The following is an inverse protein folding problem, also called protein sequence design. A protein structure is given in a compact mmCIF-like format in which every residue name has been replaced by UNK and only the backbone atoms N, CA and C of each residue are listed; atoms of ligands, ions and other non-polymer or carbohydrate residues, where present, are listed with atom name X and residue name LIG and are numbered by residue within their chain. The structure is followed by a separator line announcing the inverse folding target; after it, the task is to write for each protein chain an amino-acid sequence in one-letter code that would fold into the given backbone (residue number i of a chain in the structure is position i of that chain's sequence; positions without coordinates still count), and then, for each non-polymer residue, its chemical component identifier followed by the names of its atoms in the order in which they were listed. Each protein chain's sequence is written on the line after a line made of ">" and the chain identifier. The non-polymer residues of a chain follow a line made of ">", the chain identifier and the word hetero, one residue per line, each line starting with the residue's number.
data_IF_837896005391
#
_entry.id   IF_837896005391
#
_cell.length_a   1.000
_cell.length_b   1.000
_cell.length_c   1.000
_cell.angle_alpha   90.00
_cell.angle_beta   90.00
_cell.angle_gamma   90.00
#
_symmetry.space_group_name_H-M   'P 1'
#
loop_
_entity.id
_entity.type
_entity.pdbx_description
1 polymer ?
#
# COMPACT_ATOMS: atom_id res chain seq x y z
N UNK A 1 -0.79 20.20 -53.14
CA UNK A 1 0.36 21.03 -52.44
C UNK A 1 0.86 19.84 -51.78
N UNK A 2 2.38 19.68 -51.89
CA UNK A 2 3.38 18.63 -51.09
C UNK A 2 3.72 19.43 -49.71
N UNK A 3 3.16 18.68 -48.74
CA UNK A 3 3.40 19.01 -47.06
C UNK A 3 4.73 18.94 -47.20
N UNK A 4 5.93 20.03 -46.89
CA UNK A 4 7.13 19.57 -46.66
C UNK A 4 7.32 18.53 -45.21
N UNK A 5 8.11 18.37 -45.13
CA UNK A 5 8.59 17.04 -43.89
C UNK A 5 8.79 17.87 -42.72
N UNK A 6 8.31 17.83 -41.48
CA UNK A 6 8.54 18.80 -40.62
C UNK A 6 10.11 19.14 -40.25
N UNK A 7 10.34 19.98 -39.18
CA UNK A 7 12.16 19.90 -38.96
C UNK A 7 12.47 19.24 -37.94
N UNK A 8 11.66 18.85 -37.34
CA UNK A 8 11.96 17.08 -36.35
C UNK A 8 12.16 16.08 -37.24
N UNK A 9 11.79 16.00 -38.55
CA UNK A 9 12.34 14.58 -39.25
C UNK A 9 13.45 15.01 -40.36
N UNK A 10 13.69 16.06 -40.56
CA UNK A 10 15.41 16.37 -41.14
C UNK A 10 16.52 16.96 -40.59
N UNK A 11 16.09 17.40 -38.69
CA UNK A 11 17.28 17.30 -38.28
C UNK A 11 17.65 16.10 -37.47
N UNK A 12 19.11 15.87 -37.38
CA UNK A 12 20.00 14.65 -36.97
C UNK A 12 19.20 15.05 -35.52
N UNK A 13 18.94 14.02 -34.39
CA UNK A 13 18.96 14.18 -32.53
C UNK A 13 19.96 14.64 -32.75
N UNK A 14 19.81 15.79 -31.49
CA UNK A 14 21.26 16.36 -30.96
C UNK A 14 21.85 15.45 -29.97
N UNK A 15 22.97 14.68 -30.42
CA UNK A 15 23.73 13.81 -29.24
C UNK A 15 24.54 14.79 -28.16
N UNK A 16 23.33 15.24 -27.63
CA UNK A 16 23.99 16.18 -26.30
C UNK A 16 24.30 15.17 -25.26
N UNK A 17 25.88 15.81 -24.33
CA UNK A 17 26.20 14.84 -23.19
C UNK A 17 25.61 15.29 -21.92
N UNK A 18 26.04 14.52 -20.74
CA UNK A 18 25.60 14.72 -19.56
C UNK A 18 25.44 15.91 -19.27
N UNK A 19 24.52 16.93 -18.52
CA UNK A 19 24.95 18.07 -17.94
C UNK A 19 25.98 17.77 -15.94
N UNK A 20 25.70 17.01 -16.02
CA UNK A 20 26.07 16.72 -14.71
C UNK A 20 27.25 15.96 -14.13
N UNK A 21 27.46 14.84 -15.38
CA UNK A 21 28.91 14.53 -15.63
C UNK A 21 29.80 14.23 -17.24
N UNK A 22 29.12 14.95 -17.76
CA UNK A 22 29.64 14.91 -19.29
C UNK A 22 29.70 13.75 -20.07
N UNK A 23 28.76 12.32 -19.60
CA UNK A 23 28.90 11.14 -20.07
C UNK A 23 28.36 11.37 -21.40
N UNK A 24 28.60 10.90 -22.77
CA UNK A 24 28.48 10.91 -24.20
C UNK A 24 27.25 9.96 -24.22
N UNK A 25 26.32 10.49 -25.44
CA UNK A 25 25.00 9.61 -25.62
C UNK A 25 25.90 8.02 -26.06
N UNK A 26 25.15 7.16 -25.41
CA UNK A 26 25.60 5.55 -25.57
C UNK A 26 26.63 4.91 -24.60
N UNK A 27 27.22 6.26 -23.68
CA UNK A 27 28.25 5.58 -22.34
C UNK A 27 27.20 5.40 -21.09
N UNK A 28 28.18 5.06 -20.30
CA UNK A 28 27.33 4.94 -18.81
C UNK A 28 27.42 6.50 -18.19
N UNK A 29 26.17 6.20 -17.75
CA UNK A 29 25.90 7.72 -16.92
C UNK A 29 26.08 7.41 -15.66
N UNK A 30 27.60 8.33 -14.71
CA UNK A 30 28.03 7.90 -13.51
C UNK A 30 27.01 9.06 -12.68
N UNK A 31 26.18 9.80 -12.57
CA UNK A 31 25.21 10.56 -12.48
C UNK A 31 24.11 10.25 -12.11
N UNK A 32 23.98 8.74 -11.89
CA UNK A 32 23.02 7.34 -11.57
C UNK A 32 23.82 5.94 -11.11
N UNK A 33 25.07 6.77 -10.35
CA UNK A 33 25.90 5.48 -9.78
C UNK A 33 26.89 4.36 -11.19
N UNK A 34 26.36 4.96 -11.95
CA UNK A 34 27.35 4.38 -13.10
C UNK A 34 26.53 2.99 -13.57
N UNK A 35 25.07 2.50 -13.51
CA UNK A 35 24.56 1.23 -13.48
C UNK A 35 23.80 1.65 -15.38
N UNK A 36 23.36 2.89 -15.19
CA UNK A 36 22.60 3.32 -15.88
C UNK A 36 23.30 3.77 -17.79
N UNK A 37 22.91 2.73 -18.53
CA UNK A 37 23.35 3.52 -20.23
C UNK A 37 22.14 4.45 -20.44
N UNK A 38 22.82 5.34 -21.16
CA UNK A 38 22.14 6.71 -21.45
C UNK A 38 21.43 6.06 -22.78
N UNK A 39 19.83 5.90 -22.83
CA UNK A 39 19.34 5.71 -24.06
C UNK A 39 19.65 6.41 -25.03
N UNK A 40 20.59 6.39 -25.99
CA UNK A 40 20.67 7.66 -27.04
C UNK A 40 19.57 7.28 -28.49
N UNK A 41 18.67 7.08 -28.26
CA UNK A 41 17.21 6.17 -29.00
C UNK A 41 16.26 6.84 -28.96
N UNK A 42 15.53 7.41 -27.56
CA UNK A 42 14.48 7.40 -26.77
C UNK A 42 13.29 8.72 -28.08
N UNK A 43 14.47 9.45 -28.77
CA UNK A 43 14.07 10.41 -29.54
C UNK A 43 13.35 9.66 -30.78
N UNK A 44 14.57 8.97 -31.41
CA UNK A 44 14.18 8.19 -32.71
C UNK A 44 12.78 7.03 -32.20
N UNK A 45 12.93 6.40 -31.24
CA UNK A 45 11.32 5.71 -30.94
C UNK A 45 10.45 6.71 -30.89
N UNK A 46 10.26 7.45 -30.20
CA UNK A 46 9.04 8.67 -30.28
C UNK A 46 9.09 8.93 -31.45
N UNK A 47 10.00 9.55 -32.87
CA UNK A 47 9.46 9.99 -33.83
C UNK A 47 8.96 8.30 -34.76
N UNK A 48 9.47 7.55 -34.72
CA UNK A 48 8.86 6.22 -35.09
C UNK A 48 7.31 5.85 -34.91
N UNK A 49 7.14 6.29 -33.27
CA UNK A 49 5.76 5.92 -33.01
C UNK A 49 4.92 6.66 -33.63
N UNK A 50 5.45 8.25 -33.48
CA UNK A 50 4.47 9.25 -34.78
C UNK A 50 4.17 8.76 -35.91
N UNK A 51 5.03 8.51 -36.89
CA UNK A 51 4.81 8.23 -37.68
C UNK A 51 4.15 7.29 -38.29
N UNK A 52 4.14 6.25 -37.41
CA UNK A 52 3.12 5.13 -37.38
C UNK A 52 1.51 5.40 -37.10
N UNK A 53 1.72 6.35 -35.87
CA UNK A 53 0.06 6.92 -36.13
C UNK A 53 -0.09 7.80 -36.94
N UNK A 54 0.30 8.80 -37.63
CA UNK A 54 0.54 9.27 -38.95
C UNK A 54 0.12 8.52 -40.02
N UNK A 55 0.72 7.50 -39.66
CA UNK A 55 0.37 6.31 -40.95
C UNK A 55 -1.12 5.14 -40.93
N UNK A 56 -1.49 5.08 -39.90
CA UNK A 56 -2.18 4.71 -39.20
C UNK A 56 -3.86 5.54 -39.81
N UNK A 57 -3.52 6.90 -39.44
CA UNK A 57 -4.19 8.21 -39.17
C UNK A 57 -5.01 8.20 -40.89
N UNK A 58 -3.73 8.22 -41.62
CA UNK A 58 -3.80 8.51 -42.98
C UNK A 58 -4.77 6.66 -43.41
N UNK A 59 -4.24 5.47 -43.41
CA UNK A 59 -5.04 4.51 -44.05
C UNK A 59 -6.32 4.27 -43.24
N UNK A 60 -6.78 5.25 -42.48
CA UNK A 60 -8.67 5.41 -42.22
C UNK A 60 -9.45 5.39 -43.46
N UNK A 61 -10.56 4.73 -43.66
CA UNK A 61 -10.96 5.66 -44.79
C UNK A 61 -11.96 6.08 -44.58
N UNK A 62 -11.57 7.20 -45.43
CA UNK A 62 -12.29 8.48 -45.82
C UNK A 62 -13.93 8.53 -46.17
N UNK A 63 -14.69 7.02 -45.89
CA UNK A 63 -15.84 6.77 -45.99
C UNK A 63 -17.19 7.36 -45.32
N UNK A 64 -17.39 8.90 -45.23
CA UNK A 64 -18.56 9.14 -44.09
C UNK A 64 -18.08 10.78 -44.69
N UNK A 65 -18.32 11.31 -45.94
CA UNK A 65 -18.53 12.84 -46.13
C UNK A 65 -20.00 12.75 -46.64
N UNK A 66 -20.73 12.87 -45.60
CA UNK A 66 -22.27 13.76 -45.87
C UNK A 66 -22.49 14.60 -44.51
N UNK A 67 -23.35 15.78 -45.00
CA UNK A 67 -23.32 16.61 -44.23
C UNK A 67 -24.05 16.36 -42.64
N UNK A 68 -24.40 15.74 -42.10
CA UNK A 68 -25.34 15.23 -41.07
C UNK A 68 -25.33 16.56 -40.27
N UNK A 69 -26.57 17.15 -39.65
CA UNK A 69 -26.75 18.22 -38.81
C UNK A 69 -25.80 17.66 -37.32
N UNK A 70 -24.94 18.45 -37.25
CA UNK A 70 -24.08 17.71 -35.64
C UNK A 70 -25.10 17.65 -34.87
N UNK A 71 -25.28 16.64 -34.47
CA UNK A 71 -26.09 15.84 -33.35
C UNK A 71 -24.82 16.42 -31.85
N UNK A 72 -25.81 17.81 -30.80
CA UNK A 72 -25.13 18.33 -29.69
C UNK A 72 -24.85 17.59 -28.45
N UNK A 73 -23.93 16.56 -28.41
CA UNK A 73 -23.11 15.72 -27.47
C UNK A 73 -23.02 16.18 -26.50
N UNK A 74 -22.83 17.18 -26.15
CA UNK A 74 -22.73 18.29 -24.76
C UNK A 74 -23.42 18.11 -23.74
N UNK A 75 -23.60 17.39 -22.99
CA UNK A 75 -24.57 17.01 -21.98
C UNK A 75 -24.95 18.72 -20.97
N UNK A 76 -24.24 19.40 -21.43
CA UNK A 76 -24.25 20.80 -20.80
C UNK A 76 -25.10 21.80 -21.52
N UNK A 77 -26.12 21.23 -22.64
CA UNK A 77 -26.59 22.26 -23.41
C UNK A 77 -28.18 21.54 -23.68
N UNK A 78 -28.94 21.83 -22.19
CA UNK A 78 -30.47 21.71 -22.05
C UNK A 78 -30.97 22.72 -22.02
N UNK A 79 -32.47 23.02 -22.19
CA UNK A 79 -33.60 23.89 -22.37
C UNK A 79 -33.22 24.87 -23.10
N UNK A 80 -33.16 26.25 -22.50
CA UNK A 80 -33.16 27.40 -23.69
C UNK A 80 -31.59 27.84 -23.93
N UNK A 81 -30.62 27.33 -23.20
CA UNK A 81 -29.37 27.46 -23.58
C UNK A 81 -28.90 26.26 -25.12
N UNK A 82 -30.03 25.33 -25.22
CA UNK A 82 -29.84 24.71 -26.47
C UNK A 82 -30.09 25.65 -27.66
N UNK A 83 -31.51 25.99 -27.30
CA UNK A 83 -31.60 26.87 -28.81
C UNK A 83 -30.63 28.13 -29.08
N UNK A 84 -29.84 28.50 -28.22
CA UNK A 84 -28.95 29.93 -28.29
C UNK A 84 -27.83 28.80 -29.11
N UNK A 85 -27.71 27.66 -29.21
CA UNK A 85 -26.87 26.87 -29.63
C UNK A 85 -26.79 26.26 -31.04
N UNK A 86 -27.84 26.09 -31.19
CA UNK A 86 -28.52 25.78 -32.99
C UNK A 86 -28.67 24.44 -32.58
N UNK A 87 -28.56 23.49 -31.58
CA UNK A 87 -28.93 22.18 -31.30
C UNK A 87 -30.08 21.00 -31.61
N UNK A 88 -30.17 20.98 -33.00
CA UNK A 88 -31.36 20.43 -33.51
C UNK A 88 -31.21 18.64 -32.87
N UNK A 89 -32.30 18.29 -32.13
CA UNK A 89 -32.10 16.82 -31.50
C UNK A 89 -33.18 17.31 -30.48
N UNK A 90 -33.32 15.81 -29.52
CA UNK A 90 -34.18 15.31 -27.89
C UNK A 90 -33.09 16.12 -27.17
N UNK A 91 -33.58 16.53 -25.91
CA UNK A 91 -32.70 17.24 -25.22
C UNK A 91 -32.03 16.08 -24.22
N UNK A 92 -31.17 15.96 -24.15
CA UNK A 92 -30.55 14.65 -22.90
C UNK A 92 -30.96 14.38 -22.23
N UNK A 93 -31.34 15.41 -21.01
CA UNK A 93 -32.00 15.64 -19.71
C UNK A 93 -33.27 15.08 -20.16
N UNK A 94 -33.91 15.44 -21.30
CA UNK A 94 -35.43 14.76 -21.23
C UNK A 94 -35.55 13.08 -21.59
N UNK A 95 -34.22 12.75 -22.53
CA UNK A 95 -33.92 11.50 -22.92
C UNK A 95 -33.85 10.67 -21.55
N UNK A 96 -33.03 11.61 -20.38
CA UNK A 96 -32.30 10.53 -19.37
C UNK A 96 -33.75 10.38 -18.64
N UNK A 97 -34.35 11.44 -18.42
CA UNK A 97 -35.52 11.94 -17.93
C UNK A 97 -37.12 10.13 -17.93
N UNK A 98 -37.16 10.57 -19.41
CA UNK A 98 -37.91 9.10 -20.03
C UNK A 98 -37.22 7.68 -19.33
N UNK A 99 -36.17 7.86 -20.42
CA UNK A 99 -35.20 6.28 -19.87
C UNK A 99 -35.43 6.00 -18.20
N UNK A 100 -35.09 7.27 -17.55
CA UNK A 100 -35.19 6.77 -15.83
C UNK A 100 -37.02 6.16 -15.64
N UNK A 101 -37.63 6.89 -15.87
CA UNK A 101 -39.51 6.36 -15.95
C UNK A 101 -39.98 5.31 -16.55
N UNK A 102 -39.10 5.17 -17.85
CA UNK A 102 -39.81 3.59 -17.90
C UNK A 102 -38.52 2.28 -17.61
N UNK A 103 -37.43 2.58 -17.02
CA UNK A 103 -36.83 2.09 -15.98
C UNK A 103 -37.21 1.48 -14.30
N UNK A 104 -38.05 2.87 -14.30
CA UNK A 104 -38.99 2.33 -12.94
C UNK A 104 -40.50 1.66 -13.19
N UNK A 105 -40.82 1.34 -14.32
CA UNK A 105 -42.21 1.39 -14.38
C UNK A 105 -42.10 -0.36 -14.80
N UNK A 106 -41.09 -0.28 -15.44
CA UNK A 106 -40.36 -2.30 -15.38
C UNK A 106 -40.53 -2.43 -14.03
N UNK A 107 -41.63 -3.20 -13.26
CA UNK A 107 -40.82 -3.45 -11.86
C UNK A 107 -39.85 -4.85 -11.86
N UNK A 108 -38.60 -4.44 -11.76
CA UNK A 108 -37.48 -5.38 -11.57
C UNK A 108 -36.35 -5.45 -10.80
N UNK A 109 -36.97 -5.97 -9.01
CA UNK A 109 -35.98 -5.92 -8.55
C UNK A 109 -35.10 -7.42 -8.98
N UNK A 110 -35.68 -8.18 -8.70
CA UNK A 110 -35.34 -10.34 -10.07
C UNK A 110 -34.34 -9.57 -10.95
N UNK A 111 -34.94 -8.59 -11.91
CA UNK A 111 -33.74 -8.30 -13.09
C UNK A 111 -32.64 -7.64 -12.81
N UNK A 112 -32.60 -6.59 -11.87
CA UNK A 112 -31.49 -5.88 -11.05
C UNK A 112 -30.51 -6.70 -10.68
N UNK A 113 -30.42 -7.79 -9.54
CA UNK A 113 -29.66 -8.72 -9.09
C UNK A 113 -29.12 -9.43 -10.26
N UNK A 114 -29.85 -10.22 -11.59
CA UNK A 114 -29.58 -11.14 -12.77
C UNK A 114 -28.60 -9.95 -13.51
N UNK A 115 -28.97 -8.62 -13.96
CA UNK A 115 -27.87 -7.97 -14.63
C UNK A 115 -26.59 -7.33 -13.50
N UNK A 116 -26.44 -7.32 -12.64
CA UNK A 116 -25.53 -7.01 -11.45
C UNK A 116 -24.98 -8.35 -11.45
N UNK A 117 -25.26 -9.41 -11.56
CA UNK A 117 -24.44 -10.45 -11.57
C UNK A 117 -23.55 -11.20 -12.60
N UNK A 118 -24.67 -10.66 -14.31
CA UNK A 118 -23.83 -11.04 -15.41
C UNK A 118 -22.77 -9.68 -15.57
N UNK A 119 -22.84 -8.30 -15.00
CA UNK A 119 -22.16 -7.14 -15.23
C UNK A 119 -20.85 -7.71 -14.53
N UNK A 120 -20.74 -8.58 -13.22
CA UNK A 120 -19.53 -9.10 -12.45
C UNK A 120 -18.86 -10.15 -13.09
N UNK A 121 -19.76 -11.01 -13.44
CA UNK A 121 -18.91 -12.24 -14.29
C UNK A 121 -18.47 -12.09 -15.57
N UNK A 122 -18.83 -10.42 -16.29
CA UNK A 122 -18.36 -10.14 -17.52
C UNK A 122 -17.17 -9.25 -17.45
N UNK A 123 -17.05 -8.43 -16.45
CA UNK A 123 -15.96 -8.08 -16.09
C UNK A 123 -14.51 -9.05 -15.30
N UNK A 124 -15.31 -10.18 -14.85
CA UNK A 124 -14.04 -11.33 -14.58
C UNK A 124 -13.45 -11.86 -14.98
N UNK A 125 -14.17 -12.10 -16.57
CA UNK A 125 -13.92 -12.78 -17.48
C UNK A 125 -12.77 -11.67 -18.46
N UNK A 126 -13.24 -10.19 -18.80
CA UNK A 126 -12.44 -9.32 -19.21
C UNK A 126 -11.13 -9.37 -18.27
N UNK A 127 -11.02 -9.56 -16.98
CA UNK A 127 -9.87 -9.11 -16.38
C UNK A 127 -9.11 -10.92 -16.60
N UNK A 128 -9.46 -11.90 -16.46
CA UNK A 128 -9.00 -13.13 -17.17
C UNK A 128 -7.86 -12.90 -18.02
N UNK A 129 -9.04 -12.36 -19.12
CA UNK A 129 -8.38 -11.75 -20.82
C UNK A 129 -7.11 -11.55 -20.92
N UNK A 130 -7.54 -10.27 -20.04
CA UNK A 130 -6.27 -9.04 -19.89
C UNK A 130 -5.12 -9.76 -19.39
N UNK A 131 -5.30 -10.24 -18.40
CA UNK A 131 -4.55 -11.04 -17.44
C UNK A 131 -3.48 -11.95 -18.20
N UNK A 132 -4.11 -13.04 -19.13
CA UNK A 132 -3.21 -14.00 -19.78
C UNK A 132 -2.89 -13.52 -21.27
N UNK A 133 -3.36 -12.03 -21.66
CA UNK A 133 -2.69 -11.35 -22.81
C UNK A 133 -1.27 -10.79 -22.42
N UNK A 134 -1.33 -10.49 -21.08
CA UNK A 134 -0.47 -9.64 -20.25
C UNK A 134 1.03 -10.57 -20.09
N UNK A 135 0.29 -11.60 -19.40
CA UNK A 135 1.53 -13.09 -19.46
C UNK A 135 1.95 -13.27 -20.68
N UNK A 136 1.04 -13.51 -21.71
CA UNK A 136 1.65 -13.84 -23.10
C UNK A 136 3.07 -12.62 -23.45
N UNK A 137 2.20 -11.34 -23.54
CA UNK A 137 3.00 -10.80 -23.77
C UNK A 137 4.61 -10.66 -23.08
N UNK A 138 4.71 -10.76 -21.11
CA UNK A 138 5.72 -10.79 -20.68
C UNK A 138 7.18 -11.97 -20.96
N UNK A 139 5.92 -13.24 -21.48
CA UNK A 139 6.55 -15.08 -21.81
C UNK A 139 7.21 -14.19 -23.35
N UNK A 140 6.78 -13.66 -23.99
CA UNK A 140 7.10 -13.17 -25.47
C UNK A 140 8.65 -12.02 -25.38
N UNK A 141 8.77 -11.29 -24.35
CA UNK A 141 9.51 -10.07 -24.07
C UNK A 141 10.70 -10.29 -23.01
N UNK A 142 10.56 -11.56 -22.52
CA UNK A 142 11.85 -12.45 -21.77
C UNK A 142 11.06 -13.45 -20.78
N UNK A 143 12.25 -13.64 -20.08
CA UNK A 143 11.33 -14.91 -18.59
C UNK A 143 10.52 -13.44 -17.86
N UNK A 144 9.05 -14.21 -17.09
CA UNK A 144 8.72 -14.48 -16.74
C UNK A 144 9.12 -14.14 -15.19
N UNK A 145 9.64 -12.57 -14.88
CA UNK A 145 10.34 -12.73 -13.41
C UNK A 145 9.13 -13.14 -12.57
N UNK A 146 9.54 -13.22 -11.32
CA UNK A 146 8.80 -13.28 -9.71
C UNK A 146 7.91 -12.37 -9.45
N UNK A 147 7.80 -10.82 -9.96
CA UNK A 147 7.46 -9.84 -9.94
C UNK A 147 6.27 -9.77 -10.94
N UNK A 148 6.34 -10.05 -11.96
CA UNK A 148 5.52 -10.65 -12.58
C UNK A 148 4.51 -11.81 -12.67
N UNK A 149 4.83 -12.36 -11.91
CA UNK A 149 4.09 -14.04 -12.02
C UNK A 149 2.63 -13.62 -10.45
N UNK A 150 3.55 -12.96 -9.47
CA UNK A 150 3.54 -12.38 -8.42
C UNK A 150 1.85 -11.16 -8.74
N UNK A 151 2.59 -10.29 -9.90
CA UNK A 151 1.13 -9.47 -10.51
C UNK A 151 0.13 -10.34 -11.12
N UNK A 152 0.00 -11.11 -11.92
CA UNK A 152 -0.57 -12.04 -12.59
C UNK A 152 -1.33 -13.08 -11.86
N UNK A 153 -0.85 -13.28 -10.58
CA UNK A 153 -1.77 -13.85 -9.41
C UNK A 153 -2.60 -13.43 -8.94
N UNK A 154 -2.27 -11.82 -8.53
CA UNK A 154 -3.07 -11.37 -7.71
C UNK A 154 -4.69 -10.79 -8.66
N UNK A 155 -4.14 -10.13 -9.94
CA UNK A 155 -5.33 -10.28 -10.67
C UNK A 155 -6.37 -11.60 -10.77
N UNK A 156 -5.72 -12.41 -11.12
CA UNK A 156 -6.83 -13.88 -10.50
C UNK A 156 -7.23 -14.41 -9.62
N UNK A 157 -6.79 -13.87 -8.41
CA UNK A 157 -7.72 -13.74 -7.50
C UNK A 157 -8.88 -12.49 -7.07
N UNK A 158 -8.66 -11.42 -7.68
CA UNK A 158 -9.67 -10.18 -8.26
C UNK A 158 -10.97 -11.29 -9.26
N UNK A 159 -10.35 -11.89 -10.44
CA UNK A 159 -11.06 -12.61 -11.28
C UNK A 159 -12.29 -13.54 -10.19
N UNK A 160 -11.31 -14.18 -9.37
CA UNK A 160 -12.02 -14.91 -8.42
C UNK A 160 -12.79 -14.45 -7.34
N UNK A 161 -12.68 -13.34 -7.29
CA UNK A 161 -13.74 -12.81 -6.15
C UNK A 161 -14.84 -11.96 -7.04
N UNK A 162 -14.48 -11.87 -8.32
CA UNK A 162 -15.91 -11.05 -8.74
C UNK A 162 -16.59 -12.23 -9.18
N UNK A 163 -16.08 -13.22 -9.62
CA UNK A 163 -17.14 -14.57 -9.79
C UNK A 163 -18.07 -14.99 -8.78
N UNK A 164 -17.35 -15.11 -7.09
CA UNK A 164 -18.10 -15.40 -5.96
C UNK A 164 -19.05 -14.38 -6.21
N UNK A 165 -18.61 -13.11 -6.14
CA UNK A 165 -19.65 -11.84 -5.88
C UNK A 165 -20.63 -12.65 -7.00
N UNK A 166 -20.49 -12.48 -8.12
CA UNK A 166 -21.60 -13.06 -9.20
C UNK A 166 -22.99 -14.30 -8.99
N UNK A 167 -21.82 -15.01 -8.40
CA UNK A 167 -22.84 -16.53 -7.74
C UNK A 167 -23.54 -16.11 -6.55
N UNK A 168 -23.16 -15.68 -5.36
CA UNK A 168 -23.82 -14.95 -4.27
C UNK A 168 -24.74 -13.71 -4.74
N UNK A 169 -25.86 -14.78 -4.97
CA UNK A 169 -27.09 -14.06 -4.39
C UNK A 169 -27.09 -13.98 -2.99
N UNK A 170 -27.62 -12.43 -2.76
CA UNK A 170 -27.92 -12.35 -1.38
C UNK A 170 -29.05 -13.12 -0.67
N UNK A 171 -29.10 -13.90 0.25
CA UNK A 171 -29.55 -14.87 0.54
C UNK A 171 -31.26 -14.45 0.61
N UNK A 172 -32.58 -14.83 0.67
CA UNK A 172 -33.62 -14.25 1.06
C UNK A 172 -33.74 -13.85 3.02
N UNK A 173 -32.71 -14.43 3.66
CA UNK A 173 -32.75 -14.24 5.04
C UNK A 173 -31.83 -12.63 5.11
N UNK A 174 -30.77 -12.70 4.44
CA UNK A 174 -30.12 -11.04 4.38
C UNK A 174 -30.78 -10.31 3.96
N UNK A 175 -32.08 -10.24 2.73
CA UNK A 175 -32.49 -9.33 2.30
C UNK A 175 -33.96 -9.56 3.32
N UNK A 176 -34.46 -9.95 3.93
CA UNK A 176 -35.40 -9.81 4.64
C UNK A 176 -34.85 -8.88 6.25
N UNK A 177 -33.68 -9.13 6.53
CA UNK A 177 -32.88 -8.41 7.40
C UNK A 177 -32.50 -7.28 7.01
N UNK A 178 -32.33 -6.61 5.89
CA UNK A 178 -32.43 -5.31 5.05
C UNK A 178 -33.38 -4.62 5.09
N UNK A 179 -34.35 -5.72 5.06
CA UNK A 179 -35.84 -4.99 4.73
C UNK A 179 -36.24 -4.73 6.36
N UNK A 180 -36.09 -5.35 7.44
CA UNK A 180 -36.09 -5.40 8.46
C UNK A 180 -35.42 -3.07 8.82
N UNK A 181 -34.17 -4.20 8.79
CA UNK A 181 -33.48 -2.34 8.88
C UNK A 181 -33.94 -1.01 8.15
N UNK A 182 -34.47 -1.18 6.93
CA UNK A 182 -35.55 0.04 6.36
C UNK A 182 -37.05 -0.09 6.83
N UNK A 183 -37.46 -0.95 7.80
CA UNK A 183 -38.46 -0.73 8.16
C UNK A 183 -38.38 -0.09 9.80
N UNK A 184 -38.14 -0.59 10.27
CA UNK A 184 -37.81 -0.35 12.03
C UNK A 184 -36.92 0.86 12.42
N UNK A 185 -35.75 0.94 11.34
CA UNK A 185 -35.36 2.35 11.78
C UNK A 185 -35.64 3.64 11.23
N UNK A 186 -35.72 4.34 12.08
CA UNK A 186 -36.36 6.08 12.07
C UNK A 186 -35.17 6.54 11.03
N UNK A 187 -35.67 6.75 9.72
CA UNK A 187 -34.93 7.41 8.66
C UNK A 187 -34.41 8.92 9.07
N UNK A 188 -35.02 9.61 9.97
CA UNK A 188 -35.32 11.02 10.74
C UNK A 188 -33.98 11.33 10.52
N UNK A 189 -33.05 11.89 10.37
CA UNK A 189 -32.10 12.80 11.21
C UNK A 189 -30.75 11.43 10.85
N UNK A 190 -30.52 10.36 10.18
CA UNK A 190 -29.73 9.77 10.08
C UNK A 190 -29.22 10.30 8.49
N UNK A 191 -27.63 10.25 8.39
CA UNK A 191 -26.64 10.37 7.18
C UNK A 191 -26.75 9.46 6.17
N UNK A 192 -26.42 9.85 5.25
CA UNK A 192 -26.13 8.53 3.97
C UNK A 192 -25.32 7.34 4.28
N UNK A 193 -24.47 7.82 4.92
CA UNK A 193 -23.01 7.19 5.23
C UNK A 193 -23.54 6.22 6.50
N UNK A 194 -24.27 6.66 7.38
CA UNK A 194 -24.56 5.88 8.69
C UNK A 194 -25.77 4.98 8.15
N UNK A 195 -26.62 5.25 6.96
CA UNK A 195 -27.91 4.85 6.53
C UNK A 195 -27.18 3.04 5.82
N UNK A 196 -26.03 3.59 4.94
CA UNK A 196 -25.50 2.31 4.25
C UNK A 196 -24.46 1.64 5.19
N UNK A 197 -23.89 2.19 6.40
CA UNK A 197 -23.53 1.60 7.46
C UNK A 197 -24.31 0.16 7.88
N UNK A 198 -25.32 0.60 8.35
CA UNK A 198 -26.85 -0.42 9.04
C UNK A 198 -26.89 -1.61 8.02
N UNK A 199 -26.93 -0.91 6.60
CA UNK A 199 -27.02 -2.03 5.66
C UNK A 199 -26.11 -2.70 5.54
N UNK A 200 -25.40 -2.57 5.06
CA UNK A 200 -23.98 -3.06 5.67
C UNK A 200 -23.39 -4.37 6.69
N UNK A 201 -23.69 -3.64 7.45
CA UNK A 201 -24.18 -4.65 9.37
C UNK A 201 -24.82 -5.80 9.01
N UNK A 202 -26.58 -5.47 8.54
CA UNK A 202 -26.83 -6.04 8.20
C UNK A 202 -27.08 -7.34 7.67
N UNK A 203 -26.13 -7.04 5.77
CA UNK A 203 -25.91 -7.67 5.15
C UNK A 203 -24.55 -9.00 5.33
N UNK A 204 -23.59 -8.19 6.31
CA UNK A 204 -22.40 -9.10 6.91
C UNK A 204 -22.42 -9.55 8.53
N UNK A 205 -24.14 -9.97 9.19
CA UNK A 205 -24.19 -10.14 9.94
C UNK A 205 -24.11 -11.67 9.89
N UNK A 206 -24.20 -12.60 9.01
CA UNK A 206 -24.27 -14.28 8.80
C UNK A 206 -22.81 -14.53 8.71
N UNK A 207 -21.61 -13.68 8.39
CA UNK A 207 -20.52 -14.06 8.22
C UNK A 207 -19.47 -13.58 9.72
N UNK A 208 -20.26 -13.78 10.28
CA UNK A 208 -19.77 -14.31 11.98
C UNK A 208 -19.78 -15.72 11.82
N UNK A 209 -18.62 -16.42 11.55
CA UNK A 209 -18.08 -18.17 12.00
C UNK A 209 -18.78 -17.77 13.91
N UNK A 210 -19.64 -18.95 13.51
CA UNK A 210 -20.05 -20.27 14.35
C UNK A 210 -18.64 -20.25 14.80
N UNK A 211 -18.29 -20.14 16.28
CA UNK A 211 -17.16 -20.56 16.66
C UNK A 211 -17.40 -21.89 17.02
N UNK A 212 -16.31 -22.33 16.48
CA UNK A 212 -15.64 -23.91 16.99
C UNK A 212 -15.15 -23.52 18.62
N UNK A 213 -15.81 -24.17 19.41
CA UNK A 213 -15.57 -24.38 21.25
C UNK A 213 -13.79 -24.22 21.49
N UNK A 214 -13.16 -24.02 20.12
CA UNK A 214 -11.66 -24.33 20.35
C UNK A 214 -10.83 -22.94 20.83
N UNK A 215 -10.65 -22.67 22.15
CA UNK A 215 -9.60 -21.58 22.56
C UNK A 215 -8.95 -20.70 21.51
N UNK A 216 -9.08 -19.89 20.69
CA UNK A 216 -8.46 -19.06 20.17
C UNK A 216 -6.87 -18.72 20.80
N UNK A 217 -7.05 -18.46 22.14
CA UNK A 217 -5.54 -17.92 22.80
C UNK A 217 -4.73 -19.18 22.99
N UNK A 218 -4.79 -20.36 22.74
CA UNK A 218 -4.29 -21.43 23.01
C UNK A 218 -2.70 -21.59 21.53
N UNK A 219 -3.35 -21.14 20.72
CA UNK A 219 -2.12 -20.77 19.03
C UNK A 219 -1.44 -19.32 19.23
N UNK A 220 -2.37 -18.36 19.86
CA UNK A 220 -1.22 -16.71 19.54
C UNK A 220 -0.41 -16.91 20.80
N UNK A 221 -0.13 -17.66 21.78
CA UNK A 221 0.80 -17.81 23.00
C UNK A 221 2.17 -18.91 22.74
N UNK A 222 2.87 -18.79 21.35
CA UNK A 222 3.82 -18.89 20.79
C UNK A 222 4.92 -18.47 21.06
N UNK A 223 5.40 -18.08 22.26
CA UNK A 223 6.74 -17.49 22.73
C UNK A 223 8.02 -17.79 21.93
N UNK A 224 8.86 -16.53 21.64
CA UNK A 224 9.89 -17.23 20.64
C UNK A 224 11.00 -18.53 21.23
N UNK A 225 10.90 -18.38 22.84
CA UNK A 225 11.43 -19.45 23.59
C UNK A 225 11.04 -21.06 23.09
N UNK A 226 9.62 -21.39 22.76
CA UNK A 226 9.28 -22.57 22.01
C UNK A 226 9.94 -23.26 21.71
N UNK A 227 10.54 -22.34 20.29
CA UNK A 227 11.46 -22.36 18.99
C UNK A 227 12.88 -22.88 19.31
N UNK A 228 13.22 -22.52 20.43
CA UNK A 228 14.70 -22.80 20.20
C UNK A 228 15.43 -24.29 20.49
N UNK A 229 13.66 -25.16 21.10
CA UNK A 229 14.51 -26.58 20.86
C UNK A 229 13.39 -27.29 19.49
N UNK A 230 12.80 -26.62 18.95
CA UNK A 230 11.72 -27.18 17.81
C UNK A 230 12.37 -28.17 16.60
N UNK A 231 12.28 -29.01 16.38
CA UNK A 231 13.20 -29.78 14.70
C UNK A 231 12.73 -29.01 13.98
N UNK A 232 13.17 -28.93 12.62
CA UNK A 232 12.93 -28.55 11.46
C UNK A 232 11.24 -28.78 10.93
N UNK A 233 11.16 -29.96 11.33
CA UNK A 233 10.21 -30.56 10.61
C UNK A 233 8.84 -30.52 11.22
N UNK A 234 9.10 -30.16 12.53
CA UNK A 234 7.75 -29.67 13.81
C UNK A 234 7.67 -28.23 13.52
N UNK A 235 8.77 -27.50 12.97
CA UNK A 235 8.46 -25.78 12.38
C UNK A 235 7.67 -25.57 10.97
N UNK A 236 7.80 -26.68 10.17
CA UNK A 236 7.59 -26.98 8.75
C UNK A 236 6.04 -27.63 9.26
N UNK A 237 5.83 -28.28 9.79
CA UNK A 237 4.35 -28.62 10.68
C UNK A 237 3.29 -27.66 10.75
N UNK A 238 4.23 -26.57 11.34
CA UNK A 238 3.15 -25.69 12.02
C UNK A 238 2.81 -24.77 10.93
N UNK A 239 4.08 -24.40 10.30
CA UNK A 239 3.82 -23.59 8.76
C UNK A 239 2.75 -23.96 7.83
N UNK A 240 2.74 -25.34 7.83
CA UNK A 240 1.70 -26.03 6.97
C UNK A 240 -0.30 -25.58 7.48
N UNK A 241 0.28 -26.04 8.98
CA UNK A 241 -0.98 -25.71 9.63
C UNK A 241 -1.73 -24.31 9.51
N UNK A 242 -0.79 -23.25 9.90
CA UNK A 242 -1.11 -22.30 9.68
C UNK A 242 -1.47 -21.65 8.34
N UNK A 243 -0.76 -21.96 7.68
CA UNK A 243 -0.88 -21.68 5.98
C UNK A 243 -2.48 -22.28 5.57
N UNK A 244 -2.68 -23.19 6.07
CA UNK A 244 -4.26 -23.77 6.15
C UNK A 244 -5.11 -23.18 6.79
N UNK A 245 -4.63 -22.64 8.13
CA UNK A 245 -5.77 -21.76 8.63
C UNK A 245 -5.92 -20.00 8.49
N UNK A 246 -4.91 -19.68 7.40
CA UNK A 246 -4.95 -18.38 7.03
C UNK A 246 -5.59 -18.55 5.69
N UNK A 247 -6.07 -19.60 4.92
CA UNK A 247 -6.46 -19.79 4.08
C UNK A 247 -8.44 -20.00 4.43
N UNK A 248 -8.41 -20.52 5.45
CA UNK A 248 -9.87 -20.21 6.05
C UNK A 248 -10.31 -19.26 6.94
N UNK A 249 -9.82 -18.43 7.51
CA UNK A 249 -10.35 -17.35 8.42
C UNK A 249 -9.39 -15.92 8.54
N UNK A 250 -8.38 -15.64 7.24
CA UNK A 250 -7.93 -14.18 6.74
C UNK A 250 -7.03 -13.64 8.23
N UNK A 251 -5.90 -13.02 7.28
CA UNK A 251 -4.81 -12.43 7.78
C UNK A 251 -4.00 -13.38 9.26
N UNK A 252 -2.98 -14.01 8.70
CA UNK A 252 -1.72 -13.96 9.89
C UNK A 252 -0.34 -14.04 9.62
N UNK A 253 -0.75 -13.09 8.55
CA UNK A 253 1.30 -12.83 8.56
C UNK A 253 2.10 -13.07 9.61
N UNK A 254 1.98 -12.10 10.29
CA UNK A 254 2.96 -12.55 11.66
C UNK A 254 3.28 -13.53 12.25
N UNK A 255 2.45 -14.47 12.40
CA UNK A 255 2.64 -16.13 13.21
C UNK A 255 3.40 -16.41 11.93
N UNK A 256 3.17 -16.83 10.81
CA UNK A 256 3.88 -16.88 9.42
C UNK A 256 5.61 -16.43 9.23
N UNK A 257 5.28 -15.08 10.17
CA UNK A 257 7.11 -14.39 10.09
C UNK A 257 7.65 -14.73 11.15
N UNK A 258 7.58 -15.50 12.19
CA UNK A 258 8.06 -15.82 13.44
C UNK A 258 8.29 -17.28 12.79
N UNK A 259 7.59 -17.88 12.21
CA UNK A 259 8.02 -19.24 11.54
C UNK A 259 8.73 -19.68 10.79
N UNK A 260 8.54 -18.65 9.72
CA UNK A 260 10.05 -18.11 8.87
C UNK A 260 11.15 -18.03 9.56
N UNK A 261 11.23 -17.11 10.10
CA UNK A 261 12.65 -16.99 11.14
C UNK A 261 13.10 -17.58 11.60
N UNK A 262 12.64 -18.70 12.76
CA UNK A 262 12.61 -19.50 13.30
C UNK A 262 13.47 -20.39 12.74
N UNK A 263 12.84 -21.14 11.01
CA UNK A 263 13.15 -22.21 10.56
C UNK A 263 14.94 -21.67 9.36
N UNK A 264 14.67 -20.31 9.81
CA UNK A 264 16.07 -19.79 9.16
C UNK A 264 17.43 -19.17 10.01
N UNK A 265 17.03 -19.73 11.04
CA UNK A 265 17.83 -19.67 12.63
C UNK A 265 18.32 -20.98 12.54
N UNK A 266 17.44 -22.18 12.61
CA UNK A 266 17.30 -23.42 12.14
C UNK A 266 18.91 -24.04 11.44
N UNK A 267 18.18 -23.59 10.38
CA UNK A 267 19.11 -23.84 9.15
C UNK A 267 20.53 -23.20 9.55
N UNK A 268 20.50 -22.05 9.61
CA UNK A 268 21.94 -21.57 9.58
C UNK A 268 23.03 -22.21 11.17
N UNK A 269 21.86 -23.15 11.93
CA UNK A 269 22.61 -23.72 13.27
C UNK A 269 22.75 -24.73 13.40
N UNK A 270 22.52 -25.85 12.35
CA UNK A 270 22.27 -27.25 12.65
C UNK A 270 22.71 -28.08 13.87
N UNK A 271 23.99 -27.59 14.71
CA UNK A 271 24.28 -27.70 16.00
C UNK A 271 23.86 -27.17 17.06
N UNK A 272 22.53 -26.81 16.84
CA UNK A 272 21.36 -26.12 17.88
C UNK A 272 20.97 -27.43 19.31
N UNK A 273 20.51 -27.21 20.17
CA UNK A 273 20.03 -27.96 21.11
C UNK A 273 19.11 -29.05 20.64
N UNK A 274 18.51 -29.22 19.62
CA UNK A 274 17.94 -30.54 19.05
C UNK A 274 18.97 -30.85 18.24
N UNK A 275 19.72 -30.47 17.47
CA UNK A 275 20.85 -31.38 16.72
C UNK A 275 20.81 -32.65 17.06
N UNK A 276 21.47 -33.54 15.93
CA UNK A 276 21.89 -34.68 16.19
C UNK A 276 23.39 -34.85 17.46
N UNK A 277 24.30 -33.82 16.67
CA UNK A 277 25.11 -33.54 18.23
C UNK A 277 25.01 -33.38 19.60
N UNK A 278 23.45 -32.92 19.69
CA UNK A 278 23.42 -32.19 20.80
C UNK A 278 22.81 -33.45 21.74
N UNK A 279 21.89 -34.27 20.55
CA UNK A 279 21.40 -35.64 21.30
C UNK A 279 22.31 -36.65 21.48
N UNK A 280 23.45 -36.57 20.74
CA UNK A 280 24.76 -37.26 21.29
C UNK A 280 25.62 -37.27 22.52
N UNK A 281 25.62 -35.81 22.82
CA UNK A 281 25.80 -35.21 24.37
C UNK A 281 24.88 -35.58 24.89
N UNK A 282 23.66 -35.47 25.22
CA UNK A 282 22.90 -36.04 26.01
C UNK A 282 22.55 -37.44 26.47
N UNK A 283 22.82 -37.88 25.69
CA UNK A 283 23.05 -39.73 25.17
C UNK A 283 24.17 -39.90 25.84
N UNK A 284 25.32 -39.10 25.77
CA UNK A 284 26.63 -39.29 26.68
C UNK A 284 26.74 -38.78 28.30
N UNK A 285 26.20 -37.40 28.01
CA UNK A 285 25.47 -37.32 29.86
C UNK A 285 25.25 -38.11 30.88
N UNK A 286 23.95 -38.97 30.35
CA UNK A 286 23.06 -40.26 30.89
C UNK A 286 24.00 -41.04 31.04
N UNK A 287 25.26 -41.56 30.74
CA UNK A 287 25.93 -42.91 30.67
C UNK A 287 27.18 -42.35 32.31
N UNK A 288 27.06 -40.96 32.67
CA UNK A 288 28.15 -41.05 33.97
C UNK A 288 27.19 -41.44 35.29
N UNK A 289 27.53 -42.62 35.70
CA UNK A 289 27.37 -43.29 36.61
C UNK A 289 27.68 -43.26 37.98
N UNK A 290 28.04 -41.88 37.97
CA UNK A 290 28.27 -41.54 39.74
C UNK A 290 27.31 -40.49 40.36
N UNK A 291 26.91 -41.88 41.39
CA UNK A 291 26.16 -41.62 42.25
C UNK A 291 26.70 -40.75 43.78
N UNK A 292 26.69 -39.69 43.96
CA UNK A 292 27.04 -38.66 44.89
C UNK A 292 26.73 -37.79 45.28
N UNK A 293 25.71 -37.49 46.49
CA UNK A 293 25.49 -36.35 46.93
C UNK A 293 25.86 -35.56 47.59
N UNK A 294 26.51 -34.40 47.58
CA UNK A 294 27.55 -33.28 48.44
C UNK A 294 27.18 -31.99 47.88
N UNK A 295 26.85 -30.98 48.58
CA UNK A 295 27.41 -29.69 47.76
C UNK A 295 28.70 -29.36 47.24
N UNK A 296 29.27 -28.81 46.34
CA UNK A 296 30.74 -28.07 46.28
C UNK A 296 30.46 -26.14 46.15
N UNK A 297 30.39 -25.53 47.06
CA UNK A 297 30.36 -24.09 47.36
C UNK A 297 31.55 -23.46 45.97
N UNK A 298 31.26 -23.76 44.84
CA UNK A 298 32.59 -22.64 44.18
C UNK A 298 32.19 -22.80 42.90
N UNK A 299 30.80 -22.78 42.51
CA UNK A 299 30.67 -22.67 41.09
C UNK A 299 30.53 -20.70 40.91
N UNK A 300 31.38 -20.29 39.78
CA UNK A 300 31.21 -18.62 38.97
C UNK A 300 30.48 -18.49 38.73
N UNK A 301 28.86 -17.93 38.86
CA UNK A 301 28.29 -17.24 38.46
C UNK A 301 28.40 -16.51 37.26
N UNK A 302 28.66 -17.11 35.90
CA UNK A 302 28.48 -16.57 34.75
C UNK A 302 26.97 -15.47 34.31
N UNK A 303 27.07 -14.07 34.74
CA UNK A 303 26.13 -13.65 33.96
C UNK A 303 26.56 -12.90 32.65
N UNK A 304 26.21 -13.21 31.70
CA UNK A 304 26.57 -13.48 30.26
C UNK A 304 26.50 -11.63 30.47
N UNK A 305 27.32 -10.49 30.01
CA UNK A 305 27.82 -9.49 29.67
C UNK A 305 26.30 -9.22 28.49
N UNK A 306 25.78 -8.18 28.68
CA UNK A 306 24.73 -7.93 27.44
C UNK A 306 25.50 -6.57 26.91
N UNK A 307 25.95 -7.52 25.50
CA UNK A 307 26.55 -7.00 24.50
C UNK A 307 25.77 -5.55 23.88
N UNK A 308 26.51 -4.38 24.42
CA UNK A 308 25.99 -2.90 24.06
C UNK A 308 26.72 -2.43 23.11
N UNK A 309 25.76 -2.65 21.42
CA UNK A 309 26.13 -2.10 20.01
C UNK A 309 26.86 -1.14 20.35
N UNK A 310 27.63 -0.81 19.43
CA UNK A 310 28.54 0.65 19.64
C UNK A 310 26.80 1.12 18.89
N UNK A 311 27.12 2.58 19.30
CA UNK A 311 26.31 4.00 18.78
C UNK A 311 27.26 4.26 17.95
N UNK A 312 27.27 3.64 16.52
CA UNK A 312 27.75 3.80 15.53
C UNK A 312 26.61 4.94 14.75
N UNK A 313 26.73 6.45 14.55
CA UNK A 313 26.19 7.31 13.80
C UNK A 313 25.82 6.37 12.79
N UNK A 314 24.69 6.14 12.58
CA UNK A 314 23.67 6.00 11.26
C UNK A 314 23.70 7.34 10.42
N UNK A 315 25.09 7.31 9.52
CA UNK A 315 24.65 8.34 8.37
C UNK A 315 23.43 8.28 7.35
N UNK A 316 23.09 9.12 7.48
CA UNK A 316 21.67 9.69 6.24
C UNK A 316 21.98 9.56 5.29
N UNK A 317 21.41 8.54 4.48
CA UNK A 317 21.32 8.40 3.04
C UNK A 317 21.29 10.04 2.21
N UNK A 318 22.55 10.37 1.08
CA UNK A 318 22.22 10.97 0.09
C UNK A 318 20.44 11.54 -0.59
N UNK A 319 20.03 10.56 -0.84
CA UNK A 319 18.44 10.47 -1.22
C UNK A 319 17.61 11.07 -0.41
N UNK A 320 17.42 10.73 0.51
CA UNK A 320 16.83 10.91 1.90
C UNK A 320 17.26 12.27 1.88
N UNK A 321 18.55 12.68 1.96
CA UNK A 321 18.95 13.84 2.64
C UNK A 321 18.18 15.26 1.81
N UNK A 322 18.74 15.05 0.17
CA UNK A 322 17.49 15.69 -1.02
C UNK A 322 15.97 15.55 -0.72
N UNK A 323 15.56 14.80 -0.35
CA UNK A 323 13.88 14.29 0.09
C UNK A 323 13.74 15.37 0.95
N UNK A 324 14.62 15.46 2.07
CA UNK A 324 14.61 16.65 3.32
C UNK A 324 14.44 17.99 2.75
N UNK A 325 15.12 18.28 2.01
CA UNK A 325 15.21 19.40 1.52
C UNK A 325 14.51 19.96 0.53
N UNK A 326 13.70 19.31 -0.44
CA UNK A 326 13.29 18.93 -1.44
C UNK A 326 11.09 19.63 -0.44
N UNK A 327 11.19 18.77 0.61
CA UNK A 327 10.06 18.67 1.65
C UNK A 327 10.28 20.44 2.01
N UNK A 328 11.75 20.98 2.87
CA UNK A 328 12.00 22.39 3.04
C UNK A 328 11.94 23.19 2.00
N UNK A 329 12.01 23.24 0.91
CA UNK A 329 11.49 23.79 -0.35
C UNK A 329 10.27 24.28 -0.56
N UNK A 330 9.29 23.13 -0.46
CA UNK A 330 8.10 23.27 -0.76
C UNK A 330 7.53 22.01 0.14
N UNK A 331 6.81 22.84 1.50
CA UNK A 331 5.72 21.98 2.23
C UNK A 331 4.22 22.35 1.68
N UNK A 332 4.03 21.30 1.92
CA UNK A 332 2.55 20.72 1.51
C UNK A 332 2.15 20.45 -0.37
N UNK A 333 3.36 20.21 -0.57
CA UNK A 333 2.74 19.97 -2.30
C UNK A 333 2.91 18.43 -2.77
N UNK A 334 3.27 17.38 -1.39
CA UNK A 334 2.84 16.29 -1.68
C UNK A 334 2.18 16.33 -0.39
N UNK A 335 0.54 15.78 -0.61
CA UNK A 335 -0.50 15.86 -0.09
C UNK A 335 -0.47 15.07 1.11
N UNK A 336 0.44 15.38 2.50
CA UNK A 336 0.45 15.20 4.22
C UNK A 336 1.93 15.21 4.07
N UNK A 337 2.64 15.54 3.66
CA UNK A 337 4.29 15.70 3.93
C UNK A 337 4.74 16.87 4.54
N UNK A 338 5.22 17.58 5.27
CA UNK A 338 6.14 18.18 5.96
C UNK A 338 6.98 18.12 6.71
N UNK A 339 7.95 19.21 6.91
CA UNK A 339 9.54 19.21 7.63
C UNK A 339 9.07 20.21 8.78
N UNK A 340 9.75 20.20 10.22
CA UNK A 340 9.82 20.61 11.04
C UNK A 340 10.98 21.88 11.33
N UNK A 341 11.87 21.83 10.27
CA UNK A 341 13.07 22.84 10.10
C UNK A 341 14.19 22.37 11.16
N UNK A 342 14.13 21.26 11.57
CA UNK A 342 14.90 20.78 12.03
C UNK A 342 16.28 20.26 11.64
N UNK A 343 17.75 20.89 11.95
CA UNK A 343 18.61 20.16 11.37
C UNK A 343 19.49 19.24 11.96
N UNK A 344 19.59 18.42 11.80
CA UNK A 344 20.54 17.59 12.48
C UNK A 344 21.11 16.03 11.13
N UNK A 345 22.40 15.87 11.59
CA UNK A 345 22.75 14.69 10.83
C UNK A 345 22.21 13.24 11.19
N UNK A 346 22.14 13.23 12.33
CA UNK A 346 21.43 11.80 13.04
C UNK A 346 19.66 11.10 11.97
N UNK A 347 19.85 10.20 11.69
CA UNK A 347 18.58 9.62 11.45
C UNK A 347 17.13 10.33 12.17
N UNK A 348 16.53 9.59 12.24
CA UNK A 348 15.10 9.52 13.57
C UNK A 348 15.31 8.29 13.41
N UNK A 349 15.18 8.04 14.31
CA UNK A 349 15.29 7.02 15.42
C UNK A 349 14.06 6.73 16.21
N UNK A 350 13.11 7.71 16.22
CA UNK A 350 11.78 7.33 16.84
C UNK A 350 10.72 8.25 15.88
N UNK A 351 9.40 7.57 16.28
CA UNK A 351 8.47 8.56 15.33
C UNK A 351 7.27 9.05 16.72
N UNK A 352 7.06 9.90 16.54
CA UNK A 352 5.64 10.82 18.01
C UNK A 352 4.93 10.91 17.33
N UNK A 353 3.67 9.83 17.04
CA UNK A 353 2.36 10.04 16.93
C UNK A 353 1.17 11.34 17.73
N UNK A 354 0.62 11.99 16.71
CA UNK A 354 -0.03 12.92 17.36
C UNK A 354 -1.46 12.51 17.37
N UNK A 355 -2.37 11.98 18.24
CA UNK A 355 -3.40 11.86 18.30
C UNK A 355 -5.00 11.91 19.02
N UNK A 356 -5.56 12.44 19.17
CA UNK A 356 -6.57 12.75 20.15
C UNK A 356 -7.44 11.87 20.48
N UNK A 357 -7.76 11.49 22.13
CA UNK A 357 -8.79 11.11 22.84
C UNK A 357 -9.78 10.62 22.19
N UNK A 358 -10.46 9.92 21.47
CA UNK A 358 -11.60 9.56 21.22
C UNK A 358 -12.53 8.88 22.37
N UNK A 359 -13.83 8.56 21.43
CA UNK A 359 -14.87 7.44 22.95
C UNK A 359 -14.28 6.24 22.79
N UNK A 360 -14.22 6.07 23.64
CA UNK A 360 -13.33 4.82 23.95
C UNK A 360 -11.72 4.39 23.91
N UNK A 361 -11.31 3.35 23.69
CA UNK A 361 -9.50 3.21 23.77
C UNK A 361 -9.37 3.45 22.20
N UNK A 362 -10.50 4.09 21.09
CA UNK A 362 -9.80 4.30 19.80
C UNK A 362 -9.48 5.85 19.58
N UNK A 363 -8.54 6.15 19.93
CA UNK A 363 -8.24 7.80 19.72
C UNK A 363 -7.92 8.01 17.84
N UNK A 364 -8.28 9.00 17.58
CA UNK A 364 -8.20 9.94 16.23
C UNK A 364 -6.40 10.31 16.19
N UNK A 365 -5.92 9.52 14.73
CA UNK A 365 -4.46 9.41 14.42
C UNK A 365 -4.72 10.56 13.40
N UNK A 366 -3.66 11.92 13.90
CA UNK A 366 -3.09 13.05 13.37
C UNK A 366 -2.46 12.89 12.26
N UNK A 367 -1.16 12.97 12.75
CA UNK A 367 0.06 12.47 11.94
C UNK A 367 1.21 11.68 12.96
N UNK A 368 2.37 11.85 12.19
CA UNK A 368 3.29 11.57 12.76
C UNK A 368 4.51 12.55 12.42
N UNK A 369 5.39 12.27 13.87
CA UNK A 369 7.38 13.28 13.44
C UNK A 369 8.06 12.48 13.96
N UNK A 370 9.10 12.25 12.74
CA UNK A 370 9.50 11.59 13.12
C UNK A 370 11.08 12.25 13.34
N UNK A 371 11.30 11.97 14.29
CA UNK A 371 13.01 12.34 14.80
C UNK A 371 13.80 11.46 15.53
N UNK A 372 14.99 11.91 15.79
CA UNK A 372 16.23 11.44 16.74
C UNK A 372 16.00 11.51 18.01
N UNK A 373 16.99 10.75 18.07
CA UNK A 373 17.11 10.66 20.57
C UNK A 373 17.06 12.13 20.85
N UNK A 374 17.88 12.75 20.08
CA UNK A 374 17.57 14.53 20.69
C UNK A 374 16.88 15.32 20.73
N UNK A 375 15.89 15.29 19.39
CA UNK A 375 14.83 15.83 19.14
C UNK A 375 13.54 15.19 19.38
N UNK A 376 13.41 14.27 20.71
CA UNK A 376 12.07 13.52 21.27
C UNK A 376 11.98 14.64 21.73
N UNK A 377 12.05 15.21 22.84
CA UNK A 377 11.44 16.16 23.64
C UNK A 377 10.85 17.53 22.57
N UNK A 378 11.37 17.87 21.70
CA UNK A 378 11.23 18.94 20.99
C UNK A 378 9.59 18.36 19.54
N UNK A 379 9.69 17.43 19.91
CA UNK A 379 8.53 16.77 19.12
C UNK A 379 7.34 16.39 19.40
N UNK A 380 7.74 15.94 21.27
CA UNK A 380 6.63 15.81 21.89
C UNK A 380 5.65 17.15 22.02
N UNK A 381 6.63 18.23 22.38
CA UNK A 381 6.10 19.37 22.83
C UNK A 381 5.75 20.56 21.38
N UNK A 382 6.03 19.63 20.15
CA UNK A 382 5.59 20.50 19.26
C UNK A 382 4.34 19.98 18.89
N UNK A 383 3.96 18.73 19.34
CA UNK A 383 2.56 17.84 19.39
C UNK A 383 1.12 18.22 20.13
N UNK A 384 2.16 18.35 21.50
CA UNK A 384 1.46 18.84 22.46
C UNK A 384 0.75 20.25 22.68
N UNK A 385 1.64 21.13 22.09
CA UNK A 385 1.70 22.80 21.54
C UNK A 385 0.37 22.62 20.47
N UNK A 386 0.30 22.04 19.56
CA UNK A 386 -0.67 21.44 18.72
C UNK A 386 -1.87 21.01 18.93
N UNK A 387 -2.42 20.90 20.45
CA UNK A 387 -3.14 20.22 20.72
C UNK A 387 -3.83 18.78 20.81
N UNK A 388 -2.68 17.93 20.53
CA UNK A 388 -2.52 16.90 20.29
C UNK A 388 -2.12 15.50 21.48
N UNK A 389 -2.41 14.35 22.01
CA UNK A 389 -1.55 13.93 22.67
C UNK A 389 -0.63 12.66 22.13
N UNK A 390 1.09 13.07 22.79
CA UNK A 390 1.71 12.94 21.81
C UNK A 390 2.36 11.11 22.31
N UNK A 391 2.51 10.65 21.36
CA UNK A 391 2.95 9.10 21.76
C UNK A 391 4.50 8.73 21.08
N UNK A 392 5.46 8.92 21.96
CA UNK A 392 7.11 8.11 21.61
C UNK A 392 7.17 7.04 21.68
N UNK A 393 7.73 6.61 20.14
CA UNK A 393 7.83 4.88 20.04
C UNK A 393 9.22 5.07 19.14
N UNK A 394 9.81 3.76 19.46
CA UNK A 394 10.58 3.25 18.58
C UNK A 394 10.61 3.09 17.08
N UNK A 395 11.24 3.69 16.21
CA UNK A 395 10.55 3.46 14.54
C UNK A 395 11.31 2.13 14.39
N UNK A 396 10.44 0.96 13.82
CA UNK A 396 10.49 0.08 13.39
C UNK A 396 11.55 -0.31 12.52
N UNK A 397 12.36 -1.62 12.66
CA UNK A 397 13.68 -1.78 11.89
C UNK A 397 12.91 -2.04 10.46
N UNK A 398 13.78 -1.70 9.58
CA UNK A 398 13.44 -2.21 8.10
C UNK A 398 12.96 -1.13 7.24
N UNK A 399 11.95 -0.08 7.87
CA UNK A 399 10.89 0.90 7.05
C UNK A 399 11.96 1.51 6.04
N UNK A 400 11.22 1.53 4.87
CA UNK A 400 11.36 1.40 3.54
C UNK A 400 12.60 3.24 3.17
N UNK A 401 12.41 4.09 4.02
CA UNK A 401 13.24 5.02 4.52
C UNK A 401 14.15 5.23 5.45
N UNK A 402 14.36 3.90 6.02
CA UNK A 402 15.73 4.23 7.53
C UNK A 402 16.71 4.40 6.64
N UNK A 403 17.97 5.70 6.98
CA UNK A 403 16.83 6.21 8.38
C UNK A 403 16.10 7.56 7.61
N UNK A 404 15.09 7.62 8.37
CA UNK A 404 14.07 8.95 8.23
C UNK A 404 15.05 10.25 8.03
N UNK A 405 15.17 11.35 7.62
CA UNK A 405 15.23 12.37 7.88
C UNK A 405 14.47 13.21 9.58
N UNK A 406 15.67 13.24 10.36
CA UNK A 406 15.07 13.83 11.53
C UNK A 406 14.06 15.13 11.01
N UNK A 407 12.94 15.36 11.95
CA UNK A 407 12.07 16.23 11.45
C UNK A 407 11.23 16.12 10.25
N UNK A 408 10.84 15.22 10.15
CA UNK A 408 10.01 15.08 8.90
C UNK A 408 8.66 14.34 9.19
N UNK A 409 7.49 15.11 8.74
CA UNK A 409 6.29 15.16 9.38
C UNK A 409 5.26 14.33 8.07
N UNK A 410 4.49 13.27 8.79
CA UNK A 410 3.49 12.56 8.14
C UNK A 410 2.46 13.09 8.49
N UNK A 411 1.26 13.92 7.69
CA UNK A 411 -0.12 14.50 8.76
C UNK A 411 -1.76 13.74 8.26
N UNK A 412 -2.53 13.59 8.24
CA UNK A 412 -3.68 12.74 7.52
C UNK A 412 -4.75 14.18 6.92
N UNK A 413 -4.08 15.29 7.26
CA UNK A 413 -4.99 16.23 6.58
C UNK A 413 -4.31 17.42 6.78
N UNK A 414 -4.71 18.60 6.17
CA UNK A 414 -3.88 19.67 5.58
C UNK A 414 -3.28 20.84 7.40
N UNK A 415 -4.93 20.61 7.98
CA UNK A 415 -4.75 21.21 9.01
C UNK A 415 -3.98 20.71 9.72
N UNK A 416 -3.77 19.15 10.30
CA UNK A 416 -2.86 18.79 11.05
C UNK A 416 -1.39 18.81 10.68
N UNK A 417 -1.01 19.07 9.51
CA UNK A 417 -0.08 19.21 9.07
C UNK A 417 0.49 21.04 9.39
N UNK A 418 0.00 21.82 9.31
CA UNK A 418 0.01 23.07 9.50
C UNK A 418 0.45 23.17 10.79
N UNK A 419 -1.03 22.54 11.71
CA UNK A 419 -0.10 22.56 13.18
C UNK A 419 1.09 21.24 13.64
N UNK A 420 1.48 20.50 13.18
CA UNK A 420 2.82 20.30 13.06
C UNK A 420 3.59 20.61 12.78
N UNK A 421 3.28 21.49 11.95
CA UNK A 421 4.75 22.41 11.17
C UNK A 421 5.23 23.66 11.25
N UNK A 422 3.93 24.16 11.80
CA UNK A 422 4.60 25.40 12.80
C UNK A 422 5.05 25.89 14.04
N UNK A 423 6.32 26.17 13.93
CA UNK A 423 7.30 26.33 14.68
C UNK A 423 7.09 26.99 15.82
N UNK A 424 7.35 26.13 17.15
CA UNK A 424 7.32 27.33 18.58
C UNK A 424 8.19 27.82 18.15
N UNK A 425 7.75 29.47 18.24
CA UNK A 425 9.03 30.61 18.06
C UNK A 425 9.98 29.81 19.45
N UNK A 426 10.95 30.04 18.67
CA UNK A 426 12.28 29.20 19.49
C UNK A 426 12.34 30.26 20.23
N UNK A 427 12.35 30.20 21.58
CA UNK A 427 12.79 31.51 23.22
C UNK A 427 13.89 31.69 22.92
N UNK A 428 14.97 31.19 21.68
CA UNK A 428 16.76 31.29 21.81
C UNK A 428 16.61 32.68 20.80
N UNK A 429 15.16 33.05 20.30
CA UNK A 429 15.47 34.31 18.97
C UNK A 429 15.04 35.45 19.69
N UNK A 430 14.66 35.60 21.20
CA UNK A 430 14.28 36.48 22.13
C UNK A 430 15.83 36.91 22.79
N UNK A 431 16.85 36.96 22.59
CA UNK A 431 17.68 37.32 23.33
C UNK A 431 18.94 37.78 22.56
N UNK A 432 18.42 38.80 21.81
CA UNK A 432 19.47 39.58 20.66
C UNK A 432 18.58 41.00 20.51
N UNK A 433 18.11 41.56 21.72
CA UNK A 433 17.50 43.00 21.24
C UNK A 433 17.30 43.13 22.49
N UNK A 434 19.16 43.27 23.68
CA UNK A 434 18.86 44.55 24.36
C UNK A 434 20.28 45.06 24.47
#
# INVERSE_FOLDING_TARGET
>A
MTEQPTPAQTLPALAVACDTCGAQPGSLCTSHSGTRVRRHDVHRTRSLALQHAEAKAAAAPEDASLPSARLCTDPRHTGPIREQFGCNGPDPAATFAEQRAEAEEAGETGDRAVVRAAALREAADQYAQLTDQNEAYDRANGELNEDARIRHETVRDVVAGLRRLADEQPTPDALARVRTVLETEAVAGRTALEYRGLILSALMADEQPTTPTEDPARIDRLRPEFFEHASIEAIDSQIRRAQTQQRAWGDREWTLGILRQARVVQQANPDGPAGPAARAKEAQLQTCECGGTLPHPECPVHTPAKETQPAGAWTVKVSTRRYAEKLRLTPGQAAADGHTGWQCDAGASLLVAASTPGPGALGTHHGTIYACAAHRDAAVERITSAGYEADPQPAPPGHRWDPWPCGHVTAHGTESLAALTAGTPSAADGELEA
#
